data_IF_512855168172
#
_entry.id   IF_512855168172
#
_cell.length_a   1.000
_cell.length_b   1.000
_cell.length_c   1.000
_cell.angle_alpha   90.00
_cell.angle_beta   90.00
_cell.angle_gamma   90.00
#
_symmetry.space_group_name_H-M   'P 1'
#
loop_
_entity.id
_entity.type
_entity.pdbx_description
1 polymer ?
#
# COMPACT_ATOMS: atom_id res chain seq x y z
N UNK A 1 -0.06 -15.83 13.31
CA UNK A 1 1.49 -15.83 12.85
C UNK A 1 1.39 -14.35 13.84
N UNK A 2 1.97 -13.86 14.89
CA UNK A 2 2.33 -12.95 15.83
C UNK A 2 3.30 -12.21 14.20
N UNK A 3 2.97 -10.58 14.68
CA UNK A 3 3.89 -9.65 13.92
C UNK A 3 5.56 -9.59 14.85
N UNK A 4 6.41 -9.97 14.28
CA UNK A 4 8.21 -9.44 15.14
C UNK A 4 7.90 -7.76 14.57
N UNK A 5 7.18 -7.20 14.21
CA UNK A 5 7.14 -5.93 13.66
C UNK A 5 6.04 -5.36 14.18
N UNK A 6 6.17 -5.45 15.71
CA UNK A 6 4.42 -4.71 16.65
C UNK A 6 5.02 -3.97 17.52
N UNK A 7 4.03 -3.16 18.14
CA UNK A 7 3.88 -2.18 19.16
C UNK A 7 2.73 -2.42 19.82
N UNK A 8 3.41 -2.73 21.03
CA UNK A 8 1.70 -3.03 21.87
C UNK A 8 0.92 -4.60 21.09
N UNK A 9 1.31 -5.14 20.28
CA UNK A 9 1.10 -6.62 20.00
C UNK A 9 0.23 -6.08 18.64
N UNK A 10 0.18 -4.79 18.37
CA UNK A 10 -0.05 -4.20 17.36
C UNK A 10 0.91 -4.09 15.91
N UNK A 11 0.81 -5.06 14.79
CA UNK A 11 1.70 -4.81 13.86
C UNK A 11 1.40 -3.28 12.75
N UNK A 12 3.16 -2.83 12.93
CA UNK A 12 3.40 -1.56 12.21
C UNK A 12 3.02 -1.51 10.57
N UNK A 13 3.52 -2.67 10.18
CA UNK A 13 3.17 -2.52 8.83
C UNK A 13 1.86 -2.49 8.17
N UNK A 14 0.62 -3.07 8.53
CA UNK A 14 -1.07 -2.44 8.37
C UNK A 14 -1.33 -1.32 8.65
N UNK A 15 -0.45 -0.43 10.05
CA UNK A 15 -0.97 0.46 10.57
C UNK A 15 -0.52 1.53 9.37
N UNK A 16 0.54 1.62 9.02
CA UNK A 16 1.19 2.38 7.99
C UNK A 16 0.58 2.33 6.35
N UNK A 17 0.39 1.45 5.76
CA UNK A 17 -0.36 1.08 4.72
C UNK A 17 -1.07 1.50 4.15
N UNK A 18 -2.73 2.05 5.14
CA UNK A 18 -3.62 3.14 4.64
C UNK A 18 -3.02 4.03 4.19
N UNK A 19 -1.53 4.85 4.38
CA UNK A 19 -1.45 5.92 4.10
C UNK A 19 -0.89 6.08 2.38
N UNK A 20 -0.04 5.45 2.47
CA UNK A 20 0.46 5.03 0.87
C UNK A 20 -0.74 4.46 0.14
N UNK A 21 -1.75 3.70 0.35
CA UNK A 21 -2.47 3.42 -0.70
C UNK A 21 -4.01 4.37 -0.81
N UNK A 22 -4.08 5.25 -0.07
CA UNK A 22 -4.97 6.85 0.56
C UNK A 22 -4.38 7.69 -0.81
N UNK A 23 -2.53 7.80 -0.56
CA UNK A 23 -2.55 9.03 -1.09
C UNK A 23 -2.25 8.78 -2.63
N UNK A 24 -2.26 7.99 -3.43
CA UNK A 24 -1.48 7.17 -4.24
C UNK A 24 -3.01 7.18 -5.29
N UNK A 25 -3.99 6.67 -4.19
CA UNK A 25 -5.45 6.78 -5.26
C UNK A 25 -6.07 7.97 -5.38
N UNK A 26 -5.91 8.97 -3.93
CA UNK A 26 -6.05 10.52 -3.99
C UNK A 26 -5.04 10.94 -5.08
N UNK A 27 -4.06 10.60 -5.76
CA UNK A 27 -2.88 11.54 -6.47
C UNK A 27 -3.67 10.96 -8.02
N UNK A 28 -4.44 10.17 -8.04
CA UNK A 28 -5.20 9.53 -9.27
C UNK A 28 -6.56 10.37 -9.31
N UNK A 29 -7.07 10.75 -8.55
CA UNK A 29 -8.77 11.23 -8.46
C UNK A 29 -8.05 12.79 -8.99
N UNK A 30 -7.05 13.57 -8.31
CA UNK A 30 -6.93 14.73 -8.26
C UNK A 30 -5.77 14.70 -9.67
N UNK A 31 -5.70 14.01 -10.62
CA UNK A 31 -5.60 13.68 -12.13
C UNK A 31 -6.39 13.74 -12.83
N UNK A 32 -7.49 12.92 -12.57
CA UNK A 32 -8.95 13.07 -13.28
C UNK A 32 -9.71 14.16 -13.25
N UNK A 33 -9.68 14.90 -11.74
CA UNK A 33 -10.28 16.16 -11.75
C UNK A 33 -9.34 17.20 -12.69
N UNK A 34 -8.10 17.45 -12.47
CA UNK A 34 -7.14 18.05 -13.79
C UNK A 34 -7.52 17.90 -15.14
N UNK A 35 -8.13 16.61 -15.49
CA UNK A 35 -8.34 16.64 -16.75
C UNK A 35 -9.53 16.92 -17.05
N UNK A 36 -10.63 17.08 -16.15
CA UNK A 36 -12.52 17.41 -16.00
C UNK A 36 -12.11 19.57 -16.07
N UNK A 37 -11.42 19.77 -15.42
CA UNK A 37 -11.47 20.90 -14.81
C UNK A 37 -10.30 21.96 -15.42
N UNK A 38 -9.30 21.68 -16.51
CA UNK A 38 -8.54 22.55 -16.66
C UNK A 38 -7.41 23.14 -15.56
N UNK A 39 -7.99 22.91 -14.13
CA UNK A 39 -7.63 23.80 -12.99
C UNK A 39 -6.00 23.14 -12.66
N UNK A 40 -4.98 23.61 -13.09
CA UNK A 40 -3.42 23.55 -12.55
C UNK A 40 -2.93 22.94 -11.49
N UNK A 41 -4.00 23.50 -10.02
CA UNK A 41 -3.59 23.18 -8.93
C UNK A 41 -3.78 21.96 -8.61
N UNK A 42 -4.68 20.96 -9.15
CA UNK A 42 -4.87 19.42 -9.01
C UNK A 42 -3.76 18.75 -9.71
N UNK A 43 -2.81 18.87 -10.37
CA UNK A 43 -1.78 18.73 -10.99
C UNK A 43 -0.51 18.37 -10.75
N UNK A 44 -0.11 20.13 -10.27
CA UNK A 44 1.03 20.50 -10.28
C UNK A 44 1.24 20.78 -8.48
N UNK A 45 -0.12 20.39 -8.04
CA UNK A 45 -0.19 20.74 -6.03
C UNK A 45 -0.53 19.42 -6.00
N UNK A 46 -1.74 19.29 -5.88
CA UNK A 46 -2.09 18.16 -5.08
C UNK A 46 -2.24 16.68 -5.96
N UNK A 47 -1.84 16.59 -6.96
CA UNK A 47 -1.82 15.17 -7.11
C UNK A 47 -0.01 14.69 -7.12
N UNK A 48 0.62 15.91 -7.34
CA UNK A 48 2.20 15.76 -7.23
C UNK A 48 2.27 15.29 -5.58
N UNK A 49 1.84 16.33 -4.75
CA UNK A 49 2.46 16.13 -3.19
C UNK A 49 1.75 14.77 -2.69
N UNK A 50 0.87 14.36 -3.13
CA UNK A 50 0.19 13.05 -2.63
C UNK A 50 0.80 11.92 -3.15
N UNK A 51 1.25 11.95 -4.62
CA UNK A 51 2.41 11.15 -5.18
C UNK A 51 3.33 10.65 -4.42
N UNK A 52 4.34 11.90 -4.13
CA UNK A 52 5.13 12.07 -2.77
C UNK A 52 4.96 11.47 -1.85
N UNK A 53 4.32 11.95 -1.03
CA UNK A 53 3.51 11.37 0.35
C UNK A 53 3.50 9.65 -0.01
N UNK A 54 2.71 9.52 -1.21
CA UNK A 54 2.53 8.45 -0.99
C UNK A 54 3.39 7.03 -1.36
N UNK A 55 4.60 7.27 -2.31
CA UNK A 55 6.75 7.17 -2.07
C UNK A 55 6.71 6.96 -1.21
N UNK A 56 6.56 7.83 -0.16
CA UNK A 56 7.29 7.87 1.45
C UNK A 56 7.03 7.21 2.33
N UNK A 57 5.66 7.18 1.95
CA UNK A 57 4.76 6.09 2.63
C UNK A 57 5.33 4.91 2.98
N UNK A 58 5.30 4.07 1.42
CA UNK A 58 5.50 3.40 0.83
C UNK A 58 6.43 2.43 1.60
N UNK A 59 7.45 3.50 1.18
CA UNK A 59 9.58 3.16 1.98
C UNK A 59 9.41 2.44 3.03
N UNK A 60 8.51 3.70 3.80
CA UNK A 60 8.26 3.46 5.21
C UNK A 60 7.70 2.32 5.40
N UNK A 61 7.15 1.87 5.15
CA UNK A 61 6.10 0.26 5.35
C UNK A 61 6.81 -0.68 4.82
N UNK A 62 7.22 -0.30 3.98
CA UNK A 62 8.27 -1.26 3.00
C UNK A 62 9.11 -2.30 4.69
N UNK A 63 9.76 -1.23 4.93
CA UNK A 63 10.78 -1.62 6.21
C UNK A 63 10.31 -2.54 6.93
N UNK A 64 8.78 -2.75 7.60
CA UNK A 64 8.12 -2.89 8.58
C UNK A 64 7.32 -4.58 7.65
N UNK A 65 7.27 -4.24 6.69
CA UNK A 65 6.83 -5.17 5.62
C UNK A 65 7.87 -6.33 5.01
N UNK A 66 9.19 -5.97 5.41
CA UNK A 66 10.20 -6.95 5.25
C UNK A 66 10.99 -7.95 6.23
N UNK A 67 10.79 -7.04 7.30
CA UNK A 67 10.47 -8.09 8.44
C UNK A 67 9.44 -8.74 8.94
N UNK A 68 8.35 -8.37 8.63
CA UNK A 68 7.39 -9.43 8.37
C UNK A 68 7.87 -10.28 7.49
N UNK A 69 7.86 -10.19 6.47
CA UNK A 69 8.27 -11.27 5.37
C UNK A 69 9.29 -12.32 5.47
N UNK A 70 10.09 -11.59 6.16
CA UNK A 70 11.34 -13.08 6.59
C UNK A 70 10.50 -13.47 7.33
N UNK A 71 9.77 -13.50 8.61
CA UNK A 71 9.45 -14.10 9.58
C UNK A 71 8.43 -15.75 9.23
N UNK A 72 8.11 -15.30 8.12
CA UNK A 72 7.15 -16.46 7.33
C UNK A 72 7.93 -17.67 7.00
N UNK A 73 7.15 -18.79 7.67
CA UNK A 73 7.99 -20.09 7.18
C UNK A 73 7.40 -20.91 6.60
N UNK A 74 6.10 -21.47 6.66
CA UNK A 74 5.16 -21.86 6.10
C UNK A 74 5.09 -21.44 4.53
N UNK A 75 5.48 -22.66 3.31
CA UNK A 75 5.89 -22.64 2.33
C UNK A 75 4.62 -22.16 1.14
N UNK A 76 3.89 -22.48 1.83
CA UNK A 76 2.61 -22.01 0.53
C UNK A 76 1.78 -20.28 0.94
N UNK A 77 1.94 -20.08 2.54
CA UNK A 77 1.96 -18.68 3.01
C UNK A 77 3.03 -17.74 2.09
N UNK A 78 4.53 -18.15 2.35
CA UNK A 78 5.32 -17.43 1.25
C UNK A 78 5.56 -17.16 0.27
N UNK A 79 4.56 -18.35 -0.60
CA UNK A 79 4.49 -18.22 -2.16
C UNK A 79 3.63 -16.64 -2.15
N UNK A 80 2.03 -16.45 -1.35
CA UNK A 80 1.44 -15.26 -1.66
C UNK A 80 2.37 -13.97 -1.21
N UNK A 81 2.56 -14.21 0.06
CA UNK A 81 3.87 -13.11 0.54
C UNK A 81 4.72 -12.57 -0.39
N UNK A 82 5.14 -13.51 -1.36
CA UNK A 82 6.29 -13.25 -2.45
C UNK A 82 5.42 -12.27 -3.41
N UNK A 83 4.20 -12.89 -4.03
CA UNK A 83 3.46 -12.63 -4.62
C UNK A 83 3.41 -10.74 -4.45
N UNK A 84 2.44 -10.72 -2.95
CA UNK A 84 2.57 -9.48 -2.43
C UNK A 84 3.60 -8.53 -2.46
N UNK A 85 4.74 -9.08 -2.29
CA UNK A 85 5.81 -7.89 -2.09
C UNK A 85 6.61 -7.55 -3.31
N UNK A 86 6.49 -8.54 -4.18
CA UNK A 86 6.77 -8.29 -5.93
C UNK A 86 6.11 -7.41 -6.18
N UNK A 87 4.62 -7.49 -6.28
CA UNK A 87 3.98 -6.51 -6.27
C UNK A 87 3.95 -4.91 -6.03
N UNK A 88 3.94 -4.90 -4.82
CA UNK A 88 4.08 -3.98 -3.96
C UNK A 88 5.79 -2.93 -4.46
N UNK A 89 6.84 -3.72 -4.67
CA UNK A 89 7.84 -3.27 -5.42
C UNK A 89 7.70 -2.64 -6.95
N UNK A 90 6.94 -3.40 -7.76
CA UNK A 90 6.83 -3.04 -8.52
C UNK A 90 5.73 -1.60 -8.95
N UNK A 91 5.26 -1.76 -8.37
CA UNK A 91 4.27 -0.58 -7.78
C UNK A 91 4.72 0.36 -7.71
N UNK A 92 5.80 0.40 -6.47
CA UNK A 92 6.57 1.87 -6.11
C UNK A 92 7.56 2.30 -7.20
N UNK A 93 8.05 1.42 -7.74
CA UNK A 93 8.87 1.85 -8.75
C UNK A 93 8.14 2.47 -10.00
N UNK A 94 7.05 1.88 -10.04
CA UNK A 94 6.04 2.69 -11.27
C UNK A 94 5.81 4.47 -10.60
N UNK A 95 5.12 4.42 -9.74
CA UNK A 95 4.69 5.36 -9.16
C UNK A 95 6.04 6.60 -8.86
N UNK A 96 6.97 6.00 -8.57
CA UNK A 96 8.33 6.78 -8.54
C UNK A 96 8.79 7.04 -9.86
N UNK A 97 8.48 6.31 -10.81
CA UNK A 97 8.63 6.47 -12.55
C UNK A 97 7.56 7.57 -12.38
N UNK A 98 6.30 7.98 -12.34
CA UNK A 98 5.07 8.55 -12.61
C UNK A 98 6.02 10.36 -12.20
N UNK A 99 6.37 9.86 -10.55
CA UNK A 99 7.15 11.02 -10.35
C UNK A 99 8.15 11.82 -10.69
N UNK A 100 9.22 10.82 -10.85
CA UNK A 100 9.96 11.09 -11.97
C UNK A 100 9.41 12.42 -13.21
N UNK A 101 9.24 11.70 -13.95
CA UNK A 101 8.76 12.32 -15.18
C UNK A 101 7.83 13.33 -14.68
N UNK A 102 6.80 13.36 -13.48
CA UNK A 102 6.23 14.94 -13.20
C UNK A 102 7.26 15.96 -12.95
N UNK A 103 8.63 15.73 -12.22
CA UNK A 103 9.78 16.61 -12.01
C UNK A 103 10.55 16.83 -13.20
N UNK A 104 10.60 16.01 -13.89
CA UNK A 104 12.02 16.26 -15.10
C UNK A 104 11.73 16.63 -16.48
N UNK A 105 10.34 16.47 -16.84
CA UNK A 105 9.62 16.62 -17.99
C UNK A 105 9.06 18.09 -18.13
N UNK A 106 9.50 19.12 -17.25
CA UNK A 106 9.04 20.41 -17.53
C UNK A 106 7.54 20.47 -17.47
N UNK A 107 7.08 19.30 -16.85
CA UNK A 107 5.27 19.62 -17.10
C UNK A 107 5.06 20.35 -15.80
N UNK A 108 5.38 20.45 -15.19
CA UNK A 108 4.95 21.57 -13.69
C UNK A 108 5.01 22.50 -14.57
N UNK A 109 5.46 23.02 -15.74
CA UNK A 109 5.80 24.79 -15.65
C UNK A 109 5.24 24.59 -17.04
N UNK A 110 5.51 23.85 -18.31
CA UNK A 110 5.90 24.28 -19.86
C UNK A 110 5.02 23.11 -20.32
N UNK A 111 3.96 22.79 -19.90
CA UNK A 111 2.58 22.02 -20.61
C UNK A 111 3.47 20.66 -21.87
N UNK A 112 4.15 20.40 -21.10
CA UNK A 112 4.64 18.74 -21.76
C UNK A 112 3.64 17.56 -21.81
N UNK A 113 3.52 16.47 -22.09
CA UNK A 113 2.53 15.29 -22.07
C UNK A 113 2.79 14.48 -21.02
N UNK A 114 1.08 14.95 -20.24
CA UNK A 114 0.99 14.33 -18.87
C UNK A 114 0.30 13.00 -19.18
N UNK A 115 0.26 12.90 -20.17
CA UNK A 115 -0.34 11.29 -20.68
C UNK A 115 0.44 9.87 -20.04
N UNK A 116 2.08 10.00 -20.20
CA UNK A 116 2.95 9.28 -19.46
C UNK A 116 2.63 9.09 -17.91
N UNK A 117 3.21 10.18 -17.42
CA UNK A 117 2.62 9.79 -15.82
C UNK A 117 1.18 9.46 -15.51
N UNK A 118 0.14 10.34 -16.26
CA UNK A 118 -1.21 9.81 -16.00
C UNK A 118 -1.10 8.09 -15.75
N UNK A 119 -0.95 7.45 -16.41
CA UNK A 119 -1.01 6.05 -17.12
C UNK A 119 -0.19 4.99 -16.19
N UNK A 120 1.30 5.41 -15.73
CA UNK A 120 1.64 5.06 -14.63
C UNK A 120 0.96 4.88 -13.45
N UNK A 121 0.31 6.05 -13.29
CA UNK A 121 -0.70 6.44 -11.71
C UNK A 121 -1.47 5.03 -11.97
N UNK A 122 -2.26 5.12 -13.42
CA UNK A 122 -2.83 3.92 -13.58
C UNK A 122 -2.52 2.47 -13.41
N UNK A 123 -1.94 2.61 -13.79
CA UNK A 123 -1.01 1.24 -13.62
C UNK A 123 -0.34 0.59 -11.99
N UNK A 124 0.21 1.85 -11.32
CA UNK A 124 0.01 1.99 -10.26
C UNK A 124 -1.35 1.53 -9.07
N UNK A 125 -1.92 2.00 -9.29
CA UNK A 125 -3.35 1.69 -8.56
C UNK A 125 -3.85 0.48 -9.25
N UNK A 126 -3.53 -0.29 -10.09
CA UNK A 126 -3.47 -1.41 -10.53
C UNK A 126 -3.27 -2.12 -9.70
N UNK A 127 -2.19 -2.18 -9.48
CA UNK A 127 -1.03 -2.55 -9.09
C UNK A 127 -1.35 -3.06 -7.41
N UNK A 128 -1.27 -1.86 -6.86
CA UNK A 128 -1.78 -2.18 -5.65
C UNK A 128 -3.08 -2.30 -4.78
N UNK A 129 -4.27 -2.47 -6.08
CA UNK A 129 -5.53 -3.30 -5.98
C UNK A 129 -5.45 -4.45 -5.98
N UNK A 130 -4.37 -5.12 -6.59
CA UNK A 130 -4.24 -6.62 -7.03
C UNK A 130 -3.33 -6.79 -5.49
N UNK A 131 -2.30 -6.36 -5.33
CA UNK A 131 -1.54 -6.59 -4.28
C UNK A 131 -2.37 -6.38 -2.74
N UNK A 132 -3.62 -5.29 -3.10
CA UNK A 132 -4.20 -5.78 -1.54
C UNK A 132 -5.22 -6.59 -1.55
N UNK A 133 -5.26 -7.37 -2.56
CA UNK A 133 -6.12 -8.49 -2.54
C UNK A 133 -5.27 -9.41 -1.77
N UNK A 134 -4.12 -9.66 -2.05
CA UNK A 134 -3.16 -10.55 -1.71
C UNK A 134 -2.44 -10.54 -0.50
N UNK A 135 -2.76 -9.02 0.36
CA UNK A 135 -2.62 -8.43 1.86
C UNK A 135 -3.80 -9.04 2.31
N UNK A 136 -4.94 -8.59 1.54
CA UNK A 136 -6.11 -9.29 2.52
C UNK A 136 -6.13 -10.94 2.43
N UNK A 137 -5.69 -11.65 2.13
CA UNK A 137 -6.05 -13.52 1.50
C UNK A 137 -4.03 -13.63 2.97
N UNK A 138 -3.18 -12.89 2.79
CA UNK A 138 -2.41 -13.33 3.91
C UNK A 138 -3.00 -13.40 5.81
N UNK A 139 -3.82 -12.17 5.70
CA UNK A 139 -4.55 -11.68 7.10
C UNK A 139 -5.23 -12.59 6.92
N UNK A 140 -6.29 -12.11 6.12
CA UNK A 140 -7.97 -13.24 6.38
C UNK A 140 -8.09 -14.65 6.81
N UNK A 141 -6.84 -14.84 5.35
CA UNK A 141 -6.81 -16.61 5.17
C UNK A 141 -5.94 -17.41 5.78
N UNK A 142 -4.76 -16.84 6.10
CA UNK A 142 -3.82 -17.25 6.83
C UNK A 142 -2.91 -16.63 8.33
N UNK A 143 -4.14 -15.88 8.55
CA UNK A 143 -3.75 -15.04 9.85
C UNK A 143 -2.29 -14.42 10.08
N UNK A 144 -1.43 -14.01 9.12
CA UNK A 144 -0.67 -13.28 9.05
C UNK A 144 -0.57 -12.08 10.03
N UNK A 145 0.32 -11.95 10.66
CA UNK A 145 0.40 -10.72 11.75
C UNK A 145 -0.85 -10.87 12.36
N UNK A 146 -1.69 -11.76 12.79
CA UNK A 146 -2.96 -11.67 13.73
C UNK A 146 -2.74 -12.50 14.47
N UNK A 147 -3.31 -11.89 15.61
CA UNK A 147 -3.20 -13.15 17.23
C UNK A 147 -4.99 -13.17 17.34
N UNK A 148 -5.27 -14.18 17.10
CA UNK A 148 -6.42 -14.02 17.36
C UNK A 148 -6.71 -14.31 18.73
N UNK A 149 -6.66 -13.71 19.95
CA UNK A 149 -6.91 -14.22 21.11
C UNK A 149 -8.40 -13.36 21.39
N UNK A 150 -9.54 -14.13 20.61
CA UNK A 150 -11.30 -13.90 20.65
C UNK A 150 -11.30 -15.11 22.23
N UNK A 151 -11.23 -14.19 23.31
CA UNK A 151 -12.40 -14.76 24.36
C UNK A 151 -13.33 -14.97 23.93
N UNK A 152 -14.20 -15.84 22.92
CA UNK A 152 -15.41 -16.38 23.08
C UNK A 152 -16.23 -16.63 24.33
N UNK A 153 -15.76 -16.65 24.99
CA UNK A 153 -16.60 -17.26 26.48
C UNK A 153 -16.74 -18.14 26.59
N UNK A 154 -16.28 -18.93 25.63
CA UNK A 154 -16.34 -20.88 25.31
C UNK A 154 -15.79 -20.85 26.69
N UNK A 155 -14.35 -20.76 26.64
CA UNK A 155 -13.62 -21.36 28.01
C UNK A 155 -14.40 -21.15 29.21
N UNK A 156 -14.49 -20.13 29.28
CA UNK A 156 -15.36 -19.57 30.52
C UNK A 156 -16.38 -19.94 30.92
N UNK A 157 -17.43 -20.57 29.91
CA UNK A 157 -18.77 -21.49 30.11
C UNK A 157 -18.35 -23.18 30.09
N UNK A 158 -16.88 -23.25 29.66
CA UNK A 158 -16.87 -24.39 29.77
C UNK A 158 -16.42 -24.96 31.27
N UNK A 159 -15.19 -24.07 32.34
CA UNK A 159 -15.44 -24.16 33.17
C UNK A 159 -16.44 -23.75 34.43
N UNK A 160 -17.50 -23.27 33.99
CA UNK A 160 -18.38 -22.78 34.75
C UNK A 160 -18.94 -24.23 34.74
N UNK A 161 -18.86 -25.33 33.82
CA UNK A 161 -19.66 -26.24 33.92
C UNK A 161 -19.03 -27.29 34.46
N UNK A 162 -17.44 -28.00 35.12
CA UNK A 162 -16.75 -28.48 35.93
C UNK A 162 -16.83 -28.09 37.33
#
# INVERSE_FOLDING_TARGET
MASPASVGGHPIHPMIIPFPIGLWVFSLIADVIYLWRGTPVWRDWIAFYALLGGIIGAVLAAVFGIVDWLAIKDREVKKVADWHARLNVIALLVFAASFYLRTTGGQRMLGGSYTVPLLLSVLGVILISISGYLGGELVFRHGVAVNPQYDTGAEAREKART
#
